data_IF_351818354077
#
_entry.id   IF_351818354077
#
_cell.length_a   1.000
_cell.length_b   1.000
_cell.length_c   1.000
_cell.angle_alpha   90.00
_cell.angle_beta   90.00
_cell.angle_gamma   90.00
#
_symmetry.space_group_name_H-M   'P 1'
#
loop_
_entity.id
_entity.type
_entity.pdbx_description
1 polymer ?
#
# COMPACT_ATOMS: atom_id res chain seq x y z
N UNK A 1 17.71 3.58 -8.82
CA UNK A 1 16.69 2.55 -10.14
C UNK A 1 15.85 3.69 -11.09
N UNK A 2 15.52 3.14 -12.12
CA UNK A 2 15.08 4.16 -13.58
C UNK A 2 13.45 4.11 -12.65
N UNK A 3 13.49 5.17 -12.88
CA UNK A 3 11.87 5.63 -12.40
C UNK A 3 10.37 5.14 -13.44
N UNK A 4 9.58 5.16 -12.87
CA UNK A 4 8.66 4.22 -12.70
C UNK A 4 7.45 4.76 -13.83
N UNK A 5 7.09 4.11 -14.64
CA UNK A 5 5.75 5.01 -15.66
C UNK A 5 4.79 4.24 -15.37
N UNK A 6 3.71 4.82 -15.86
CA UNK A 6 2.38 4.34 -15.92
C UNK A 6 2.17 2.91 -16.44
N UNK A 7 3.05 2.57 -17.54
CA UNK A 7 3.02 1.08 -18.20
C UNK A 7 3.99 0.55 -17.27
N UNK A 8 4.70 1.04 -16.66
CA UNK A 8 5.93 -0.37 -15.83
C UNK A 8 5.60 -0.36 -14.01
N UNK A 9 4.59 0.60 -13.71
CA UNK A 9 4.39 0.53 -12.31
C UNK A 9 3.05 -0.38 -12.24
N UNK A 10 3.47 -1.65 -12.03
CA UNK A 10 2.18 -2.77 -12.04
C UNK A 10 2.26 -3.80 -11.34
N UNK A 11 1.10 -4.10 -10.92
CA UNK A 11 1.44 -5.79 -9.89
C UNK A 11 1.10 -5.58 -8.88
N UNK A 12 1.66 -6.73 -7.90
CA UNK A 12 1.43 -6.54 -6.37
C UNK A 12 3.24 -6.05 -5.65
N UNK A 13 2.49 -4.86 -5.21
CA UNK A 13 2.93 -4.03 -4.43
C UNK A 13 2.63 -3.82 -3.26
N UNK A 14 3.98 -4.76 -2.39
CA UNK A 14 3.31 -5.02 -0.93
C UNK A 14 3.57 -3.39 -0.01
N UNK A 15 3.37 -3.19 1.07
CA UNK A 15 3.25 -2.39 2.42
C UNK A 15 4.41 -2.96 3.02
N UNK A 16 5.12 -1.80 3.72
CA UNK A 16 6.24 -1.82 4.56
C UNK A 16 5.30 -2.17 5.78
N UNK A 17 4.99 -3.40 6.38
CA UNK A 17 4.42 -2.66 8.29
C UNK A 17 5.07 -2.39 9.52
N UNK A 18 5.14 -1.82 10.22
CA UNK A 18 6.22 -0.99 11.39
C UNK A 18 5.82 -1.96 12.52
N UNK A 19 6.59 -2.90 12.91
CA UNK A 19 6.95 -3.43 14.09
C UNK A 19 7.38 -2.51 15.10
N UNK A 20 6.48 -2.31 16.26
CA UNK A 20 6.85 -1.78 17.48
C UNK A 20 7.10 -2.53 18.57
N UNK A 21 7.69 -2.30 19.80
CA UNK A 21 7.81 -2.32 20.51
C UNK A 21 6.90 -1.95 21.78
N UNK A 22 7.17 -2.33 22.96
CA UNK A 22 6.13 -1.84 23.89
C UNK A 22 6.06 -0.27 24.36
N UNK A 23 7.35 0.15 23.73
CA UNK A 23 7.24 1.69 24.16
C UNK A 23 6.82 2.75 23.43
N UNK A 24 6.31 2.01 22.16
CA UNK A 24 6.10 2.85 20.70
C UNK A 24 7.25 3.09 19.43
N UNK A 25 8.36 2.28 20.25
CA UNK A 25 9.52 2.06 19.79
C UNK A 25 9.51 1.97 17.98
N UNK A 26 10.28 1.93 16.83
CA UNK A 26 9.64 0.78 15.74
C UNK A 26 11.46 -0.04 16.06
N UNK A 27 11.30 -1.24 15.96
CA UNK A 27 12.49 -2.06 15.74
C UNK A 27 12.36 -2.17 14.49
N UNK A 28 13.61 -1.81 14.15
CA UNK A 28 14.52 -1.65 12.78
C UNK A 28 14.65 -3.12 12.33
N UNK A 29 15.35 -3.90 13.20
CA UNK A 29 15.76 -5.20 13.43
C UNK A 29 14.57 -6.41 12.46
N UNK A 30 13.03 -6.53 13.21
CA UNK A 30 12.14 -7.19 13.38
C UNK A 30 11.73 -6.37 11.69
N UNK A 31 11.74 -5.30 11.14
CA UNK A 31 11.53 -4.95 10.11
C UNK A 31 12.09 -4.91 9.13
N UNK A 32 13.91 -5.27 8.96
CA UNK A 32 14.33 -5.77 8.11
C UNK A 32 13.88 -7.24 7.90
N UNK A 33 13.75 -7.79 8.65
CA UNK A 33 13.49 -9.47 8.66
C UNK A 33 12.33 -9.73 7.85
N UNK A 34 11.13 -8.18 8.49
CA UNK A 34 9.75 -8.32 7.56
C UNK A 34 10.03 -8.32 6.13
N UNK A 35 11.15 -7.38 6.11
CA UNK A 35 11.16 -6.55 4.49
C UNK A 35 11.99 -8.13 3.51
N UNK A 36 13.11 -8.97 4.29
CA UNK A 36 14.11 -9.81 3.19
C UNK A 36 12.84 -10.90 3.02
N UNK A 37 11.53 -10.59 4.05
CA UNK A 37 10.87 -12.31 3.59
C UNK A 37 9.74 -11.41 2.22
N UNK A 38 9.71 -10.27 2.13
CA UNK A 38 8.55 -9.49 1.17
C UNK A 38 9.66 -9.47 0.02
N UNK A 39 10.73 -8.86 0.00
CA UNK A 39 11.59 -9.15 -0.93
C UNK A 39 12.05 -10.82 -1.53
N UNK A 40 12.20 -11.96 -0.56
CA UNK A 40 12.13 -13.17 -1.09
C UNK A 40 10.72 -13.84 -1.78
N UNK A 41 9.78 -12.90 -1.58
CA UNK A 41 8.06 -13.45 -2.23
C UNK A 41 7.85 -13.32 -3.67
N UNK A 42 8.58 -12.42 -4.24
CA UNK A 42 8.60 -12.28 -5.56
C UNK A 42 7.40 -11.19 -5.98
N UNK A 43 7.31 -10.41 -4.98
CA UNK A 43 6.72 -9.04 -5.09
C UNK A 43 7.37 -8.32 -6.23
N UNK A 44 6.13 -7.62 -7.37
CA UNK A 44 6.70 -6.71 -8.30
C UNK A 44 6.42 -5.06 -7.69
N UNK A 45 6.74 -4.63 -6.40
CA UNK A 45 7.60 -3.67 -5.78
C UNK A 45 6.84 -3.91 -3.89
N UNK A 46 8.21 -2.98 -3.00
CA UNK A 46 7.31 -2.46 -2.14
C UNK A 46 7.49 -0.98 -1.90
N UNK A 47 6.13 -0.65 -0.78
CA UNK A 47 5.91 0.76 -1.00
C UNK A 47 6.15 0.90 1.08
N UNK A 48 6.59 1.84 1.53
CA UNK A 48 6.81 2.34 2.90
C UNK A 48 5.53 3.68 2.53
N UNK A 49 5.18 3.60 4.51
CA UNK A 49 4.87 5.32 4.55
C UNK A 49 3.53 5.73 3.96
N UNK A 50 2.65 5.22 3.80
CA UNK A 50 1.38 5.05 3.33
C UNK A 50 0.35 4.72 4.65
N UNK A 51 -1.00 4.38 4.72
CA UNK A 51 -1.59 4.15 5.68
C UNK A 51 -0.90 3.23 6.50
N UNK A 52 -0.79 1.94 5.91
CA UNK A 52 -0.13 1.03 6.63
C UNK A 52 1.09 0.87 7.00
N UNK A 53 1.59 1.70 6.45
CA UNK A 53 3.59 2.55 7.16
C UNK A 53 2.87 3.04 8.44
N UNK A 54 1.85 3.57 8.86
CA UNK A 54 1.41 4.59 9.48
C UNK A 54 1.97 5.59 9.20
N UNK A 55 2.42 6.25 8.46
CA UNK A 55 2.75 7.58 8.23
C UNK A 55 2.71 9.03 8.60
N UNK A 56 1.41 8.84 9.93
CA UNK A 56 1.33 10.02 10.63
C UNK A 56 1.67 10.09 11.37
N UNK A 57 2.47 9.38 11.90
CA UNK A 57 2.76 8.37 13.60
C UNK A 57 4.53 8.86 13.62
N UNK A 58 4.79 9.14 12.69
CA UNK A 58 6.83 8.72 12.78
C UNK A 58 7.50 10.55 12.44
N UNK A 59 7.51 10.62 13.23
CA UNK A 59 9.47 12.44 13.40
C UNK A 59 9.60 11.80 11.55
N UNK A 60 10.64 13.16 11.88
CA UNK A 60 11.67 12.99 10.61
C UNK A 60 12.96 12.35 10.72
N UNK A 61 12.89 12.37 12.05
CA UNK A 61 14.15 11.02 12.14
C UNK A 61 13.65 9.85 12.38
N UNK A 62 12.44 8.58 12.16
CA UNK A 62 11.99 8.01 12.08
C UNK A 62 11.53 7.65 10.44
N UNK A 63 11.50 8.48 9.95
CA UNK A 63 10.59 8.97 8.51
C UNK A 63 12.03 8.06 7.99
N UNK A 64 13.05 9.17 8.00
CA UNK A 64 14.42 9.44 7.31
C UNK A 64 15.11 7.64 7.65
N UNK A 65 15.19 7.05 8.66
CA UNK A 65 15.68 5.96 9.07
C UNK A 65 14.84 4.33 8.25
N UNK A 66 13.55 4.87 8.04
CA UNK A 66 12.94 4.42 7.69
C UNK A 66 12.86 4.03 5.92
N UNK A 67 13.28 5.01 5.11
CA UNK A 67 13.25 5.01 3.86
C UNK A 67 14.69 4.75 3.56
N UNK A 68 15.57 5.04 4.40
CA UNK A 68 17.16 4.63 3.97
C UNK A 68 16.87 3.15 3.99
N UNK A 69 16.36 2.28 5.21
CA UNK A 69 16.52 0.79 4.89
C UNK A 69 15.54 0.02 4.16
N UNK A 70 14.65 1.20 3.83
CA UNK A 70 13.87 0.52 2.55
C UNK A 70 14.62 0.61 1.34
N UNK A 71 14.95 1.63 0.77
CA UNK A 71 15.54 2.00 -0.44
C UNK A 71 17.26 1.16 -0.44
N UNK A 72 18.03 1.37 0.68
CA UNK A 72 18.65 -0.01 0.54
C UNK A 72 18.54 -1.23 0.05
N UNK A 73 17.41 -2.09 1.14
CA UNK A 73 17.29 -3.36 0.71
C UNK A 73 16.44 -3.49 -0.62
N UNK A 74 15.92 -3.06 -1.06
CA UNK A 74 15.10 -3.18 -2.31
C UNK A 74 15.71 -3.14 -3.34
N UNK A 75 16.71 -1.77 -3.04
CA UNK A 75 18.33 -1.57 -4.27
C UNK A 75 19.28 -3.00 -4.23
N UNK A 76 19.30 -3.36 -3.43
CA UNK A 76 20.22 -4.95 -3.30
C UNK A 76 19.66 -5.89 -3.75
N UNK A 77 17.99 -5.85 -3.30
CA UNK A 77 17.37 -7.00 -3.95
C UNK A 77 17.19 -6.79 -5.72
N UNK A 78 16.96 -5.73 -5.93
CA UNK A 78 16.54 -5.48 -7.50
C UNK A 78 15.17 -5.20 -7.63
N UNK A 79 14.18 -4.88 -6.43
CA UNK A 79 12.81 -5.12 -6.53
C UNK A 79 12.61 -3.13 -6.64
N UNK A 80 12.03 -3.03 -7.17
CA UNK A 80 11.12 -1.76 -7.45
C UNK A 80 10.33 -1.35 -6.02
N UNK A 81 10.52 -0.13 -5.96
CA UNK A 81 10.35 0.70 -4.56
C UNK A 81 9.59 1.74 -4.88
N UNK A 82 8.89 2.16 -3.64
CA UNK A 82 8.12 3.33 -3.55
C UNK A 82 8.30 3.88 -2.24
N UNK A 83 8.46 5.09 -1.92
CA UNK A 83 8.63 5.76 -0.83
C UNK A 83 7.20 6.98 -0.45
N UNK A 84 6.42 6.79 0.56
CA UNK A 84 5.37 7.80 0.76
C UNK A 84 6.11 8.90 1.57
N UNK A 85 5.44 10.13 0.49
CA UNK A 85 6.02 11.59 1.65
C UNK A 85 4.95 12.22 1.75
N UNK A 86 3.87 11.92 2.50
CA UNK A 86 2.43 12.67 3.00
C UNK A 86 2.68 12.85 4.72
N UNK A 87 1.87 14.08 4.38
CA UNK A 87 1.98 14.74 5.72
C UNK A 87 0.81 16.13 5.42
N UNK A 88 -0.15 15.93 7.23
CA UNK A 88 -0.96 17.09 7.18
C UNK A 88 -1.34 18.51 6.71
N UNK A 89 0.63 18.68 7.10
CA UNK A 89 1.05 19.95 6.65
C UNK A 89 1.77 20.00 5.46
N UNK A 90 1.31 21.12 4.22
CA UNK A 90 1.90 20.88 2.95
C UNK A 90 3.28 21.60 2.80
N UNK A 91 3.72 22.26 3.68
CA UNK A 91 5.53 22.65 3.22
C UNK A 91 6.30 21.06 4.01
N UNK A 92 5.54 20.41 5.28
CA UNK A 92 6.58 19.38 5.49
C UNK A 92 6.04 18.24 4.89
N UNK A 93 5.14 17.87 3.80
CA UNK A 93 4.96 17.58 2.75
C UNK A 93 5.85 17.57 1.36
N UNK A 94 6.19 19.10 0.89
CA UNK A 94 6.96 19.12 0.51
C UNK A 94 8.37 18.59 0.73
N UNK A 95 8.76 18.93 2.03
CA UNK A 95 9.93 18.31 2.92
C UNK A 95 10.67 17.48 2.91
N UNK A 96 9.54 16.13 2.81
CA UNK A 96 9.47 14.96 2.94
C UNK A 96 9.24 14.53 1.51
N UNK A 97 9.10 14.89 0.23
CA UNK A 97 9.12 14.52 -1.05
C UNK A 97 10.95 14.74 -1.33
N UNK A 98 11.41 15.84 -1.36
CA UNK A 98 12.79 16.12 -1.52
C UNK A 98 13.68 14.79 -0.57
N UNK A 99 13.36 14.95 0.93
CA UNK A 99 14.40 13.53 1.32
C UNK A 99 13.97 12.19 0.38
N UNK A 100 12.90 11.63 0.49
CA UNK A 100 12.51 10.57 -0.50
C UNK A 100 13.46 10.76 -1.79
N UNK A 101 13.12 11.93 -2.51
CA UNK A 101 13.74 11.57 -4.02
C UNK A 101 15.60 11.65 -3.47
N UNK A 102 15.74 12.13 -3.25
CA UNK A 102 17.35 12.00 -2.35
C UNK A 102 17.94 10.50 -2.85
N UNK A 103 16.90 9.70 -1.92
CA UNK A 103 17.09 7.94 -2.40
C UNK A 103 16.35 7.43 -3.62
N UNK A 104 15.95 8.11 -4.84
CA UNK A 104 15.77 7.98 -5.92
C UNK A 104 14.82 6.62 -6.04
N UNK A 105 13.53 6.49 -5.35
CA UNK A 105 12.88 5.31 -5.69
C UNK A 105 12.31 5.43 -6.74
N UNK A 106 11.72 4.43 -7.47
CA UNK A 106 11.00 4.30 -8.79
C UNK A 106 9.80 4.98 -8.49
N UNK A 107 9.12 5.73 -7.84
CA UNK A 107 8.02 6.85 -7.62
C UNK A 107 8.36 7.42 -6.08
N UNK A 108 7.60 8.28 -5.99
CA UNK A 108 7.37 9.12 -4.83
C UNK A 108 5.51 8.95 -4.24
N UNK A 109 4.93 8.46 -3.22
CA UNK A 109 3.23 7.85 -2.71
C UNK A 109 3.20 9.29 -2.18
N UNK A 110 2.19 10.15 -2.83
CA UNK A 110 2.01 11.71 -2.02
C UNK A 110 0.47 11.00 -1.77
N UNK A 111 0.04 11.92 -0.70
CA UNK A 111 -1.40 12.21 -0.50
C UNK A 111 -1.24 13.45 -0.19
N UNK A 112 -2.75 14.35 -0.82
CA UNK A 112 -3.44 15.52 -0.13
C UNK A 112 -3.04 16.67 1.07
N UNK A 113 -2.18 17.40 1.35
CA UNK A 113 -2.32 17.76 2.98
C UNK A 113 -4.09 17.64 3.16
N UNK A 114 -4.06 17.53 4.36
CA UNK A 114 -5.66 17.19 4.89
C UNK A 114 -5.89 17.68 6.29
N UNK A 115 -5.16 18.89 7.03
CA UNK A 115 -6.12 19.21 7.66
C UNK A 115 -7.36 20.63 7.20
N UNK A 116 -7.39 20.81 6.09
CA UNK A 116 -8.31 21.20 5.50
C UNK A 116 -8.29 20.86 3.77
N UNK A 117 -10.21 20.73 3.54
CA UNK A 117 -9.91 20.75 2.03
C UNK A 117 -9.81 21.17 1.16
N UNK A 118 -8.56 20.89 -0.11
CA UNK A 118 -8.14 21.39 -0.90
C UNK A 118 -9.78 22.01 -2.07
N UNK A 119 -9.00 23.35 -2.43
CA UNK A 119 -10.04 23.71 -3.62
C UNK A 119 -9.48 22.85 -5.16
N UNK A 120 -10.08 22.70 -6.13
CA UNK A 120 -9.35 21.92 -7.23
C UNK A 120 -8.08 22.28 -8.12
N UNK A 121 -7.96 24.12 -7.95
CA UNK A 121 -6.69 25.07 -8.62
C UNK A 121 -5.69 24.47 -7.20
N UNK A 122 -6.10 24.34 -5.87
CA UNK A 122 -4.99 24.03 -5.06
C UNK A 122 -4.68 22.56 -4.84
N UNK A 123 -5.14 21.72 -5.12
CA UNK A 123 -4.38 20.49 -5.71
C UNK A 123 -4.05 20.36 -6.64
N UNK A 124 -4.05 20.90 -7.85
CA UNK A 124 -3.03 20.93 -8.96
C UNK A 124 -1.61 21.69 -8.58
N UNK A 125 -1.69 23.16 -7.79
CA UNK A 125 -0.50 23.47 -7.46
C UNK A 125 -0.10 22.78 -6.35
N UNK A 126 -0.67 22.07 -5.67
CA UNK A 126 0.61 21.06 -4.43
C UNK A 126 0.31 20.30 -5.03
N UNK A 127 0.49 19.85 -6.36
CA UNK A 127 0.93 18.07 -7.45
C UNK A 127 2.20 18.67 -8.01
N UNK A 128 1.64 20.02 -8.60
CA UNK A 128 2.93 20.58 -9.15
C UNK A 128 4.20 21.10 -8.58
N UNK A 129 3.64 21.34 -7.14
CA UNK A 129 4.85 21.12 -5.96
C UNK A 129 5.80 20.09 -5.21
N UNK A 130 4.78 19.33 -5.28
CA UNK A 130 5.43 17.83 -5.23
C UNK A 130 6.22 17.40 -6.78
N UNK A 131 5.72 17.50 -7.52
CA UNK A 131 6.30 17.23 -9.02
C UNK A 131 7.88 18.44 -9.23
N UNK A 132 8.00 19.33 -8.72
CA UNK A 132 8.97 19.79 -9.02
C UNK A 132 10.14 19.81 -7.56
N UNK A 133 9.57 19.15 -6.51
CA UNK A 133 10.32 18.92 -5.56
C UNK A 133 10.95 17.44 -5.51
N UNK A 134 10.62 16.46 -6.28
CA UNK A 134 10.52 15.09 -6.82
C UNK A 134 11.93 15.09 -7.68
N UNK A 135 12.35 16.07 -7.70
CA UNK A 135 13.52 16.48 -8.95
C UNK A 135 13.56 14.96 -9.91
N UNK A 136 12.58 15.05 -10.84
CA UNK A 136 12.56 14.03 -11.59
C UNK A 136 11.83 12.81 -10.84
N UNK A 137 11.69 12.09 -10.53
CA UNK A 137 11.12 11.03 -9.70
C UNK A 137 9.29 11.56 -9.53
N UNK A 138 8.95 10.21 -10.41
CA UNK A 138 7.20 10.82 -10.73
C UNK A 138 6.75 10.31 -9.24
N UNK A 139 5.28 10.82 -9.43
CA UNK A 139 4.35 10.70 -8.30
C UNK A 139 3.30 9.44 -8.45
N UNK A 140 2.63 8.78 -7.74
CA UNK A 140 1.44 8.07 -7.64
C UNK A 140 0.90 9.36 -6.33
N UNK A 141 -0.58 9.79 -7.15
CA UNK A 141 -1.70 10.34 -5.97
C UNK A 141 -2.65 9.50 -5.41
N UNK A 142 -1.95 9.40 -3.99
CA UNK A 142 -3.32 8.13 -3.22
C UNK A 142 -4.32 8.97 -2.69
N UNK A 143 -5.42 8.49 -3.05
CA UNK A 143 -7.05 9.07 -2.71
C UNK A 143 -7.67 8.27 -2.03
N UNK A 144 -7.89 7.95 -0.89
CA UNK A 144 -8.78 7.07 0.07
C UNK A 144 -9.98 7.43 0.20
N UNK A 145 -11.11 7.23 0.63
CA UNK A 145 -12.48 7.75 0.84
C UNK A 145 -12.49 8.14 1.93
N UNK A 146 -11.50 8.68 3.22
CA UNK A 146 -11.47 9.01 3.97
C UNK A 146 -10.32 10.61 4.39
N UNK A 147 -10.08 10.65 2.88
CA UNK A 147 -8.92 11.67 2.66
C UNK A 147 -10.05 13.04 2.46
N UNK A 148 -9.49 14.36 3.33
CA UNK A 148 -10.45 15.31 3.64
C UNK A 148 -10.59 16.26 2.07
N UNK A 149 -9.98 16.08 0.96
CA UNK A 149 -10.11 16.13 -0.52
C UNK A 149 -10.44 15.06 -1.64
N UNK A 150 -11.33 14.94 -1.54
CA UNK A 150 -11.74 13.88 -2.33
C UNK A 150 -11.64 14.29 -3.72
N UNK A 151 -11.01 13.73 -4.66
CA UNK A 151 -10.57 14.16 -5.98
C UNK A 151 -11.38 13.16 -7.45
N UNK A 152 -12.38 14.03 -8.05
CA UNK A 152 -13.12 13.63 -8.83
C UNK A 152 -12.69 13.29 -10.24
N UNK A 153 -13.67 11.95 -10.79
CA UNK A 153 -13.10 11.96 -12.16
C UNK A 153 -12.56 13.26 -13.17
N UNK A 154 -12.79 14.03 -12.85
CA UNK A 154 -12.88 15.64 -13.69
C UNK A 154 -11.81 16.02 -13.48
N UNK A 155 -11.40 15.81 -12.21
CA UNK A 155 -10.39 16.51 -11.78
C UNK A 155 -9.05 15.33 -12.03
N UNK A 156 -8.89 14.84 -11.89
CA UNK A 156 -8.01 13.44 -12.15
C UNK A 156 -7.61 13.39 -13.83
N UNK A 157 -8.15 13.46 -14.38
CA UNK A 157 -8.26 14.53 -16.37
C UNK A 157 -7.72 15.43 -16.15
N UNK A 158 -7.84 16.43 -15.32
CA UNK A 158 -7.07 18.02 -15.45
C UNK A 158 -5.42 17.32 -14.88
N UNK A 159 -5.58 16.82 -14.19
CA UNK A 159 -4.19 16.37 -13.15
C UNK A 159 -3.43 15.72 -14.24
N UNK A 160 -3.97 14.53 -15.06
CA UNK A 160 -3.05 14.09 -16.38
C UNK A 160 -2.82 15.02 -17.38
N UNK A 161 -3.20 16.30 -17.44
CA UNK A 161 -2.95 17.08 -18.10
C UNK A 161 -1.79 17.57 -17.84
N UNK A 162 -2.25 18.59 -16.37
CA UNK A 162 -1.40 19.52 -15.97
C UNK A 162 -0.19 18.75 -15.22
N UNK A 163 -0.12 17.91 -14.53
CA UNK A 163 0.85 17.30 -13.94
C UNK A 163 1.42 15.80 -14.40
N UNK A 164 2.09 16.16 -15.83
CA UNK A 164 2.61 15.08 -15.86
C UNK A 164 3.56 13.87 -15.69
N UNK A 165 3.75 14.01 -14.37
CA UNK A 165 5.00 13.63 -12.89
C UNK A 165 4.33 13.06 -12.28
N UNK A 166 2.32 13.08 -12.43
CA UNK A 166 1.64 12.06 -11.85
C UNK A 166 1.54 10.72 -12.67
N UNK A 167 1.97 9.38 -12.16
CA UNK A 167 2.02 8.21 -13.33
C UNK A 167 1.00 7.30 -12.65
N UNK A 168 0.46 7.48 -11.51
CA UNK A 168 -0.22 6.26 -10.85
C UNK A 168 -1.02 6.79 -9.81
N UNK A 169 -2.10 6.19 -9.51
CA UNK A 169 -3.12 6.65 -8.54
C UNK A 169 -3.62 5.38 -8.20
N UNK A 170 -3.76 5.47 -6.27
CA UNK A 170 -4.31 4.63 -5.70
C UNK A 170 -5.39 5.09 -5.31
N UNK A 171 -6.47 4.63 -5.58
CA UNK A 171 -7.82 4.65 -5.54
C UNK A 171 -8.81 3.57 -4.85
N UNK A 172 -9.79 3.96 -4.30
CA UNK A 172 -10.65 3.18 -3.51
C UNK A 172 -11.24 2.11 -4.81
N UNK A 173 -11.87 2.50 -5.99
CA UNK A 173 -11.80 1.22 -7.09
C UNK A 173 -11.61 1.71 -7.90
N UNK A 174 -11.54 0.97 -8.96
CA UNK A 174 -11.41 1.81 -10.44
C UNK A 174 -12.00 2.14 -11.48
N UNK A 175 -13.34 2.33 -11.41
CA UNK A 175 -14.27 3.34 -11.79
C UNK A 175 -13.95 5.00 -11.07
N UNK A 176 -13.10 4.95 -10.27
CA UNK A 176 -12.92 6.49 -9.76
C UNK A 176 -12.42 6.98 -10.92
N UNK A 177 -11.18 6.41 -11.62
CA UNK A 177 -10.42 6.25 -12.85
C UNK A 177 -10.87 6.05 -14.38
N UNK A 178 -12.07 5.62 -14.05
CA UNK A 178 -12.76 5.10 -15.43
C UNK A 178 -12.43 6.23 -16.71
N UNK A 179 -11.82 5.85 -17.91
CA UNK A 179 -11.21 6.68 -19.16
C UNK A 179 -9.41 6.73 -18.82
N UNK A 180 -8.93 6.91 -17.52
CA UNK A 180 -7.99 7.36 -17.66
C UNK A 180 -6.87 6.19 -17.24
N UNK A 181 -6.91 4.83 -17.34
CA UNK A 181 -6.16 3.72 -16.98
C UNK A 181 -5.33 3.92 -18.18
N UNK A 182 -5.26 4.60 -19.72
CA UNK A 182 -4.34 4.83 -20.10
C UNK A 182 -3.13 5.68 -19.81
N UNK A 183 -3.85 6.71 -19.18
CA UNK A 183 -2.77 7.68 -18.55
C UNK A 183 -2.36 7.56 -17.70
N UNK A 184 -3.01 6.75 -16.18
CA UNK A 184 -2.29 6.65 -15.21
C UNK A 184 -2.12 5.03 -14.78
N UNK A 185 -1.61 4.69 -14.00
CA UNK A 185 -1.59 3.46 -13.38
C UNK A 185 -2.42 3.36 -12.40
N UNK A 186 -3.35 2.71 -12.18
CA UNK A 186 -4.48 2.63 -11.41
C UNK A 186 -4.13 1.24 -10.90
N UNK A 187 -4.55 1.62 -9.45
CA UNK A 187 -4.18 0.71 -8.14
C UNK A 187 -5.15 0.85 -6.99
N UNK A 188 -5.58 -0.37 -6.98
CA UNK A 188 -6.92 -0.98 -5.91
C UNK A 188 -6.57 -1.62 -4.91
N UNK A 189 -7.89 -1.88 -4.23
CA UNK A 189 -6.95 -2.55 -2.29
C UNK A 189 -6.89 -4.08 -3.22
N UNK A 190 -5.84 -4.81 -2.22
CA UNK A 190 -5.41 -5.99 -2.98
C UNK A 190 -6.80 -7.33 -3.09
N UNK A 191 -7.98 -7.23 -2.42
CA UNK A 191 -8.69 -7.76 -2.38
C UNK A 191 -9.87 -7.50 -3.15
N UNK A 192 -9.88 -6.96 -3.99
CA UNK A 192 -10.52 -6.58 -4.86
C UNK A 192 -9.97 -6.40 -6.52
N UNK A 193 -8.68 -7.07 -6.60
CA UNK A 193 -7.82 -7.00 -7.96
C UNK A 193 -8.08 -7.60 -8.92
N UNK A 194 -8.59 -8.55 -8.36
CA UNK A 194 -8.88 -9.84 -9.56
C UNK A 194 -10.33 -9.32 -10.27
N UNK A 195 -11.08 -8.22 -9.76
CA UNK A 195 -12.53 -7.91 -10.44
C UNK A 195 -11.84 -6.36 -11.00
N UNK A 196 -10.78 -5.85 -10.40
CA UNK A 196 -10.43 -4.35 -10.43
C UNK A 196 -9.68 -4.29 -11.71
N UNK A 197 -8.87 -5.52 -12.14
CA UNK A 197 -7.79 -5.78 -13.50
C UNK A 197 -9.20 -5.77 -14.64
N UNK A 198 -10.16 -6.41 -14.51
CA UNK A 198 -10.88 -6.55 -15.69
C UNK A 198 -11.28 -4.88 -15.65
N UNK A 199 -11.41 -4.19 -15.33
CA UNK A 199 -11.56 -2.41 -15.03
C UNK A 199 -10.44 -2.14 -15.57
N UNK A 200 -9.65 -1.96 -15.83
CA UNK A 200 -7.79 -1.61 -16.29
C UNK A 200 -7.20 -1.42 -14.79
N UNK A 201 -7.50 -1.82 -14.16
CA UNK A 201 -6.63 -1.81 -12.59
C UNK A 201 -4.89 -2.34 -13.55
N UNK A 202 -3.57 -1.85 -12.92
CA UNK A 202 -2.32 -2.15 -12.82
C UNK A 202 -1.85 -2.99 -11.98
N UNK A 203 -2.22 -2.74 -10.81
CA UNK A 203 -2.07 -3.48 -9.66
C UNK A 203 -2.43 -3.23 -8.17
N UNK A 204 -1.96 -3.96 -7.37
CA UNK A 204 -2.70 -3.31 -5.57
C UNK A 204 -2.13 -2.90 -4.74
N UNK A 205 -1.80 -2.18 -4.32
CA UNK A 205 -1.19 -1.89 -2.76
C UNK A 205 -2.31 -2.54 -1.67
N UNK A 206 -1.08 -3.64 -1.73
CA UNK A 206 -1.80 -4.67 -1.49
C UNK A 206 -2.15 -5.69 0.00
N UNK A 207 -3.74 -5.38 0.41
CA UNK A 207 -4.07 -5.41 1.98
C UNK A 207 -3.69 -7.29 2.04
N UNK A 208 -3.71 -8.04 0.57
CA UNK A 208 -3.58 -9.10 0.46
C UNK A 208 -1.86 -9.67 1.09
N UNK A 209 -1.33 -8.73 0.45
CA UNK A 209 0.44 -8.84 0.68
C UNK A 209 0.45 -9.10 2.14
N UNK A 210 -0.18 -8.19 2.90
CA UNK A 210 -0.26 -8.14 4.34
C UNK A 210 -0.10 -9.41 4.86
N UNK A 211 -1.63 -10.04 4.57
CA UNK A 211 -1.42 -11.45 4.99
C UNK A 211 -0.60 -12.39 4.03
N UNK A 212 -0.19 -12.33 2.86
CA UNK A 212 0.69 -13.46 2.35
C UNK A 212 1.15 -12.88 1.20
N UNK A 213 2.65 -12.32 1.10
CA UNK A 213 3.33 -11.88 -0.12
C UNK A 213 3.56 -12.75 -1.31
N UNK A 214 3.64 -13.92 -1.50
CA UNK A 214 3.74 -14.93 -2.24
C UNK A 214 2.77 -15.38 -2.08
N UNK A 215 1.59 -15.52 -1.45
CA UNK A 215 0.57 -16.23 -1.75
C UNK A 215 -0.98 -15.18 -2.90
N UNK A 216 -0.41 -13.80 -2.45
CA UNK A 216 -0.73 -12.47 -3.47
C UNK A 216 0.28 -12.51 -4.67
N UNK A 217 0.95 -12.69 -4.61
CA UNK A 217 1.88 -13.04 -5.92
C UNK A 217 1.28 -14.23 -7.29
N UNK A 218 0.82 -15.46 -6.69
CA UNK A 218 0.07 -16.52 -7.36
C UNK A 218 -1.13 -16.28 -7.87
N UNK A 219 -1.76 -15.46 -6.82
CA UNK A 219 -3.09 -14.91 -7.12
C UNK A 219 -2.91 -13.85 -8.35
N UNK A 220 -2.01 -12.87 -8.45
CA UNK A 220 -2.15 -12.05 -9.44
C UNK A 220 -1.54 -12.96 -10.77
N UNK A 221 -0.79 -13.73 -10.61
CA UNK A 221 -0.54 -14.82 -11.68
C UNK A 221 -1.42 -15.48 -12.74
N UNK A 222 -2.54 -15.92 -11.17
CA UNK A 222 -3.50 -16.93 -11.47
C UNK A 222 -4.96 -15.88 -12.11
N UNK A 223 -5.15 -14.54 -11.72
CA UNK A 223 -5.75 -13.58 -12.57
C UNK A 223 -5.63 -13.47 -14.26
N UNK A 224 -4.39 -13.96 -14.50
CA UNK A 224 -4.17 -14.03 -16.14
C UNK A 224 -4.62 -15.57 -16.75
N UNK A 225 -3.92 -16.37 -16.02
CA UNK A 225 -4.10 -18.22 -16.27
C UNK A 225 -5.70 -18.57 -16.22
N UNK A 226 -6.36 -17.78 -15.17
CA UNK A 226 -7.47 -18.39 -14.50
C UNK A 226 -8.68 -17.37 -14.09
N UNK A 227 -8.83 -16.50 -15.03
CA UNK A 227 -9.60 -15.10 -14.25
C UNK A 227 -11.05 -15.86 -13.92
N UNK A 228 -11.46 -16.45 -14.05
CA UNK A 228 -12.56 -17.18 -13.07
C UNK A 228 -12.11 -17.54 -11.63
N UNK A 229 -11.11 -18.82 -11.80
CA UNK A 229 -10.86 -19.13 -10.23
C UNK A 229 -9.80 -17.89 -9.58
N UNK A 230 -9.84 -16.87 -9.92
CA UNK A 230 -9.69 -15.69 -9.52
C UNK A 230 -10.23 -14.92 -8.65
N UNK A 231 -11.47 -14.75 -9.34
CA UNK A 231 -12.68 -13.90 -8.98
C UNK A 231 -13.47 -14.89 -8.09
N UNK A 232 -13.06 -16.34 -8.49
CA UNK A 232 -13.83 -17.28 -7.08
C UNK A 232 -12.89 -16.59 -5.40
N UNK A 233 -11.68 -16.62 -5.56
CA UNK A 233 -10.83 -16.19 -4.41
C UNK A 233 -11.33 -15.23 -3.81
N UNK A 234 -11.09 -14.16 -4.84
CA UNK A 234 -11.89 -12.74 -4.93
C UNK A 234 -13.14 -13.02 -3.84
N UNK A 235 -14.15 -13.70 -4.49
CA UNK A 235 -15.20 -13.82 -3.31
C UNK A 235 -15.31 -14.29 -2.12
N UNK A 236 -14.51 -15.24 -2.22
CA UNK A 236 -13.93 -16.02 -0.65
C UNK A 236 -13.61 -15.35 0.39
N UNK A 237 -12.54 -14.41 -0.50
CA UNK A 237 -11.32 -13.58 0.26
C UNK A 237 -12.18 -12.35 1.05
N UNK A 238 -13.18 -11.66 -0.02
CA UNK A 238 -13.99 -10.87 0.32
C UNK A 238 -15.37 -11.10 1.74
N UNK A 239 -15.52 -12.53 1.46
CA UNK A 239 -16.78 -12.66 2.04
C UNK A 239 -15.88 -13.04 3.89
N UNK A 240 -14.89 -13.47 3.99
CA UNK A 240 -13.82 -13.72 5.21
C UNK A 240 -13.76 -12.17 5.74
N UNK A 241 -13.01 -11.33 4.96
CA UNK A 241 -12.99 -9.99 5.60
C UNK A 241 -14.23 -8.90 5.68
N UNK A 242 -15.30 -9.13 5.34
CA UNK A 242 -17.01 -8.77 5.57
C UNK A 242 -17.14 -9.45 6.91
N UNK A 243 -17.03 -10.91 7.09
CA UNK A 243 -17.46 -11.61 8.10
C UNK A 243 -16.37 -11.26 9.28
N UNK A 244 -15.40 -11.37 9.19
CA UNK A 244 -14.38 -11.65 10.40
C UNK A 244 -13.44 -9.85 10.76
N UNK A 245 -13.50 -9.24 9.31
CA UNK A 245 -12.50 -8.06 9.54
C UNK A 245 -13.06 -6.69 9.50
N UNK A 246 -14.10 -6.88 8.91
CA UNK A 246 -15.45 -5.40 9.00
C UNK A 246 -15.71 -5.32 10.19
N UNK A 247 -16.40 -6.36 11.40
CA UNK A 247 -16.85 -6.41 12.51
C UNK A 247 -15.26 -5.13 13.58
N UNK A 248 -14.30 -5.53 12.86
CA UNK A 248 -12.90 -5.43 14.01
C UNK A 248 -12.98 -3.65 13.48
N UNK A 249 -13.00 -2.93 12.21
CA UNK A 249 -13.49 -1.90 11.77
C UNK A 249 -14.55 -0.90 12.50
N UNK A 250 -15.33 -1.66 12.34
CA UNK A 250 -16.76 -1.32 12.86
C UNK A 250 -16.93 -0.91 14.63
N UNK A 251 -15.85 -2.06 15.39
CA UNK A 251 -15.24 -1.96 16.68
C UNK A 251 -14.25 -0.50 16.75
N UNK A 252 -13.71 -0.08 15.90
CA UNK A 252 -13.06 1.06 15.87
C UNK A 252 -11.31 0.51 15.61
N UNK A 253 -11.31 -0.40 15.35
CA UNK A 253 -9.84 -0.84 14.84
C UNK A 253 -9.41 -0.42 13.39
N UNK A 254 -8.11 0.62 13.74
CA UNK A 254 -8.03 1.23 12.33
C UNK A 254 -6.91 0.33 11.63
N UNK A 255 -6.91 1.29 9.81
CA UNK A 255 -6.71 0.72 8.85
C UNK A 255 -5.36 -0.36 9.15
N UNK A 256 -4.58 0.31 9.85
CA UNK A 256 -3.00 -0.27 10.21
C UNK A 256 -3.21 -1.42 11.09
N UNK A 257 -3.75 -1.65 12.19
CA UNK A 257 -4.31 -2.47 13.05
C UNK A 257 -5.02 -3.97 12.40
N UNK A 258 -6.05 -3.42 11.03
CA UNK A 258 -6.37 -4.41 10.64
C UNK A 258 -5.30 -5.04 9.78
N UNK A 259 -4.35 -4.25 8.95
CA UNK A 259 -3.51 -4.92 7.85
C UNK A 259 -2.56 -5.20 8.96
N UNK A 260 -1.94 -5.48 10.51
CA UNK A 260 -1.35 -5.84 10.88
C UNK A 260 -1.45 -7.34 11.85
N UNK A 261 -3.00 -7.34 11.85
CA UNK A 261 -3.64 -8.75 12.44
C UNK A 261 -3.81 -9.26 11.05
N UNK A 262 -3.64 -8.69 9.88
CA UNK A 262 -3.83 -9.79 8.63
C UNK A 262 -2.71 -10.76 8.22
N UNK A 263 -1.39 -9.68 8.44
CA UNK A 263 0.09 -9.73 8.94
C UNK A 263 0.10 -11.28 9.83
N UNK A 264 -0.13 -10.55 10.72
CA UNK A 264 -0.30 -11.86 12.40
C UNK A 264 -0.91 -12.98 11.68
N UNK A 265 -2.20 -12.93 10.98
CA UNK A 265 -3.19 -14.52 10.26
C UNK A 265 -2.00 -14.94 9.52
N UNK A 266 -1.67 -14.50 8.53
CA UNK A 266 -0.57 -14.85 7.72
C UNK A 266 0.70 -15.15 8.56
N UNK A 267 1.43 -15.33 9.29
CA UNK A 267 2.09 -15.92 10.25
C UNK A 267 3.91 -15.93 9.69
N UNK A 268 4.08 -14.71 8.43
CA UNK A 268 5.07 -14.73 7.99
C UNK A 268 6.07 -14.15 8.73
N UNK A 269 5.87 -12.82 9.03
CA UNK A 269 6.50 -12.06 9.79
C UNK A 269 6.17 -11.82 11.20
N UNK A 270 7.39 -11.21 12.02
CA UNK A 270 7.53 -10.69 13.46
C UNK A 270 6.97 -9.52 13.95
N UNK A 271 6.13 -8.69 13.22
CA UNK A 271 5.67 -7.36 12.70
C UNK A 271 4.88 -7.31 14.35
N UNK A 272 4.25 -8.36 14.57
CA UNK A 272 2.90 -8.12 15.78
C UNK A 272 1.94 -7.48 15.46
N UNK A 273 0.67 -7.23 15.92
CA UNK A 273 -0.34 -6.49 15.88
C UNK A 273 -0.35 -4.96 16.06
N UNK A 274 0.71 -4.66 17.52
CA UNK A 274 0.38 -3.31 18.63
C UNK A 274 0.84 -2.04 16.76
N UNK A 275 -0.26 -1.02 17.02
CA UNK A 275 -0.04 0.41 16.67
C UNK A 275 0.19 1.35 17.76
N UNK A 276 0.64 2.24 17.35
CA UNK A 276 0.94 3.47 18.18
C UNK A 276 -0.45 4.45 18.99
N UNK A 277 -0.57 4.41 20.06
CA UNK A 277 -1.11 5.36 20.76
C UNK A 277 -1.50 6.34 19.29
N UNK A 278 -2.70 6.80 19.84
CA UNK A 278 -3.72 6.25 20.55
C UNK A 278 -4.79 5.32 19.95
N UNK A 279 -4.45 4.92 18.74
CA UNK A 279 -5.28 3.49 18.31
C UNK A 279 -4.96 2.46 18.88
N UNK A 280 -6.35 1.93 18.94
CA UNK A 280 -5.92 0.33 19.57
C UNK A 280 -5.49 -0.71 18.71
N UNK A 281 -4.64 -1.45 18.96
CA UNK A 281 -4.79 -2.76 18.00
C UNK A 281 -5.71 -4.01 18.34
N UNK A 282 -5.30 -5.05 16.98
CA UNK A 282 -6.26 -5.95 17.42
C UNK A 282 -5.84 -7.28 18.32
N UNK A 283 -6.33 -7.12 19.03
CA UNK A 283 -5.55 -8.67 20.48
C UNK A 283 -5.01 -9.71 19.75
N UNK A 284 -3.56 -10.15 19.96
CA UNK A 284 -2.98 -11.24 19.62
C UNK A 284 -3.61 -12.37 19.70
N UNK A 285 -4.76 -12.42 20.99
CA UNK A 285 -5.49 -13.70 21.03
C UNK A 285 -6.33 -13.97 20.29
N UNK A 286 -7.21 -13.34 19.43
CA UNK A 286 -8.05 -12.96 18.00
C UNK A 286 -7.38 -13.80 16.89
N UNK A 287 -6.21 -13.53 16.67
CA UNK A 287 -5.65 -13.84 15.80
C UNK A 287 -5.49 -15.30 15.08
N UNK A 288 -5.42 -16.52 16.44
CA UNK A 288 -5.67 -18.10 15.89
C UNK A 288 -7.21 -18.09 15.20
N UNK A 289 -8.01 -17.49 15.85
CA UNK A 289 -9.29 -17.73 15.05
C UNK A 289 -9.37 -17.06 13.77
N UNK A 290 -8.96 -15.85 13.38
CA UNK A 290 -8.66 -15.43 12.47
C UNK A 290 -8.15 -16.13 11.63
N UNK A 291 -7.11 -16.94 11.92
CA UNK A 291 -6.55 -17.75 10.89
C UNK A 291 -6.75 -18.80 10.35
N UNK A 292 -7.49 -19.58 11.29
CA UNK A 292 -8.47 -20.97 10.89
C UNK A 292 -9.40 -20.29 10.11
N UNK A 293 -10.64 -19.05 9.90
CA UNK A 293 -11.33 -18.77 9.23
C UNK A 293 -10.90 -17.87 8.05
N UNK A 294 -9.63 -17.54 7.68
CA UNK A 294 -9.40 -17.73 6.72
C UNK A 294 -8.54 -18.32 5.63
N UNK A 295 -7.54 -19.44 6.61
CA UNK A 295 -7.26 -20.98 5.68
C UNK A 295 -8.38 -21.92 5.26
N UNK A 296 -9.66 -21.77 5.78
CA UNK A 296 -10.83 -22.22 5.62
C UNK A 296 -11.51 -21.56 4.51
N UNK A 297 -11.22 -20.28 4.49
CA UNK A 297 -11.90 -19.38 3.24
C UNK A 297 -10.98 -18.92 1.75
N UNK A 298 -9.72 -19.23 1.90
CA UNK A 298 -8.52 -18.82 1.04
C UNK A 298 -7.32 -19.54 1.36
N UNK A 299 -7.84 -20.99 1.07
CA UNK A 299 -6.00 -21.58 1.79
C UNK A 299 -5.19 -21.57 0.31
N UNK A 300 -4.84 -21.21 -0.32
CA UNK A 300 -4.64 -20.87 -1.75
C UNK A 300 -3.68 -19.85 -1.56
N UNK A 301 -4.00 -19.08 -0.55
CA UNK A 301 -3.55 -17.78 -0.40
C UNK A 301 -2.59 -18.02 0.95
N UNK A 302 -2.60 -19.02 2.22
CA UNK A 302 -1.84 -19.35 2.73
C UNK A 302 -1.06 -20.47 2.86
N UNK A 303 -1.24 -21.54 2.13
CA UNK A 303 -0.72 -22.75 1.39
C UNK A 303 0.28 -22.15 0.38
N UNK A 304 1.68 -22.88 0.49
CA UNK A 304 2.35 -23.05 -0.30
C UNK A 304 2.13 -24.43 -0.82
N UNK A 305 1.52 -24.65 -2.06
CA UNK A 305 1.76 -25.79 -2.84
C UNK A 305 2.96 -26.72 -2.84
N UNK A 306 3.80 -25.85 -2.93
CA UNK A 306 5.26 -26.76 -2.89
C UNK A 306 5.70 -27.33 -1.68
N UNK A 307 4.90 -27.40 -0.38
CA UNK A 307 5.25 -27.25 0.87
C UNK A 307 4.10 -27.99 1.83
N UNK A 308 3.72 -29.08 1.17
CA UNK A 308 2.80 -30.24 1.15
C UNK A 308 3.52 -31.40 1.99
N UNK A 309 3.79 -31.41 3.49
CA UNK A 309 4.85 -32.63 3.86
C UNK A 309 3.50 -33.53 3.38
#
# INVERSE_FOLDING_TARGET
MDPLTSRTLRGIWSPTLLPLDADDAIDFGRLEESLEAVLGSGVHGVYTNGTAGEFHTLDEGEYDRLHALVAARCAAAGVPYQLGASHPGGRLSLDRVRRAAALRPGAIQVVLPDWLPLRPGEVVAALRGFAAAADGVPLVLYNPPYAKTQVTPALLARIGEEVPQVVGLKVPAVEVAQGLTDRFAVFVAGHTLATGRRGGAAGSYSNVACMSPAGAVRWYAQMAADPRGAADVEARLRGFLDRHVAPLAADGYSDPALDKALCAVGGWSRTGTRVRWPHRWVPAEQVPALREAALTAVPELLTDPLNTD
#
